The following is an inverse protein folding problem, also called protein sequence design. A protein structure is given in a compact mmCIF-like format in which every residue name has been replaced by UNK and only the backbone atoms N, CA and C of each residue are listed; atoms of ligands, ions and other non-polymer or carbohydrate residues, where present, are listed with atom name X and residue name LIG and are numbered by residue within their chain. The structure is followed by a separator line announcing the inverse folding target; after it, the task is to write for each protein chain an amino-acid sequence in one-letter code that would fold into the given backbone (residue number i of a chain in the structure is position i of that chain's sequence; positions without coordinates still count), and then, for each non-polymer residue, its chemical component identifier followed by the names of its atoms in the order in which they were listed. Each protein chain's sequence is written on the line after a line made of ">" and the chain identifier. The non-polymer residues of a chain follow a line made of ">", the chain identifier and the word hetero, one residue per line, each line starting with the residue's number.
data_IF_451772383970
#
_entry.id   IF_451772383970
#
_cell.length_a   1.000
_cell.length_b   1.000
_cell.length_c   1.000
_cell.angle_alpha   90.00
_cell.angle_beta   90.00
_cell.angle_gamma   90.00
#
_symmetry.space_group_name_H-M   'P 1'
#
loop_
_entity.id
_entity.type
_entity.pdbx_description
1 polymer ?
#
# COMPACT_ATOMS: atom_id res chain seq x y z
N UNK A 1 26.27 6.11 -4.97
CA UNK A 1 24.45 5.67 -5.23
C UNK A 1 24.63 4.17 -4.31
N UNK A 2 23.55 4.33 -3.56
CA UNK A 2 23.31 2.92 -2.77
C UNK A 2 21.69 2.62 -2.67
N UNK A 3 22.00 1.37 -2.71
CA UNK A 3 19.97 0.40 -2.98
C UNK A 3 20.30 -0.40 -1.54
N UNK A 4 19.20 -0.37 -1.38
CA UNK A 4 18.80 -1.14 -0.32
C UNK A 4 17.10 -2.00 -0.41
N UNK A 5 16.84 -3.23 -0.41
CA UNK A 5 15.37 -4.01 -1.26
C UNK A 5 15.51 -4.97 0.09
N UNK A 6 14.12 -4.44 0.80
CA UNK A 6 13.04 -5.60 1.75
C UNK A 6 11.59 -5.96 0.91
N UNK A 7 11.03 -7.10 1.50
CA UNK A 7 10.22 -7.56 1.12
C UNK A 7 9.22 -7.59 2.51
N UNK A 8 7.55 -7.32 2.28
CA UNK A 8 6.78 -7.55 3.23
C UNK A 8 5.83 -8.18 2.69
N UNK A 9 5.69 -9.43 3.49
CA UNK A 9 4.11 -10.50 3.15
C UNK A 9 2.95 -10.45 4.12
N UNK A 10 1.46 -10.26 3.62
CA UNK A 10 0.82 -9.85 4.25
C UNK A 10 -0.35 -10.87 3.97
N UNK A 11 -1.40 -11.79 4.70
CA UNK A 11 -1.67 -12.48 4.65
C UNK A 11 -3.08 -11.91 5.32
N UNK A 12 -3.49 -11.67 5.13
CA UNK A 12 -5.03 -10.52 5.55
C UNK A 12 -5.85 -11.65 6.06
N UNK A 13 -6.62 -11.17 7.53
CA UNK A 13 -7.80 -11.82 8.04
C UNK A 13 -9.18 -11.72 7.33
N UNK A 14 -8.93 -10.34 6.79
CA UNK A 14 -9.91 -9.87 6.24
C UNK A 14 -9.85 -9.78 4.67
N UNK A 15 -11.44 -10.00 3.90
CA UNK A 15 -11.34 -9.43 2.68
C UNK A 15 -10.53 -8.21 1.95
N UNK A 16 -11.13 -6.87 2.32
CA UNK A 16 -10.91 -5.89 2.27
C UNK A 16 -10.13 -5.36 4.27
N UNK A 17 -8.48 -4.95 4.17
CA UNK A 17 -7.94 -4.12 5.18
C UNK A 17 -6.86 -3.48 5.05
N UNK A 18 -6.60 -2.33 6.03
CA UNK A 18 -6.10 -1.48 5.32
C UNK A 18 -4.93 -1.82 6.77
N UNK A 19 -3.60 -1.54 6.32
CA UNK A 19 -2.32 -1.52 7.32
C UNK A 19 -1.43 -0.88 7.54
N UNK A 20 -1.22 0.18 8.47
CA UNK A 20 -0.25 1.01 8.91
C UNK A 20 0.97 0.49 8.74
N UNK A 21 1.85 0.27 7.60
CA UNK A 21 2.99 -0.05 7.35
C UNK A 21 4.27 0.83 7.73
N UNK A 22 3.97 2.21 7.97
CA UNK A 22 5.22 2.94 8.44
C UNK A 22 6.05 2.56 9.32
N UNK A 23 5.73 1.77 10.60
CA UNK A 23 7.09 1.62 11.16
C UNK A 23 7.95 0.52 9.85
N UNK A 24 7.45 -0.34 9.21
CA UNK A 24 8.21 -1.65 8.38
C UNK A 24 8.76 -0.60 7.78
N UNK A 25 8.44 0.87 6.58
CA UNK A 25 9.21 1.32 5.66
C UNK A 25 10.40 2.34 6.63
N UNK A 26 9.79 2.80 8.07
CA UNK A 26 11.20 2.81 8.83
C UNK A 26 12.44 2.00 9.21
N UNK A 27 11.87 0.57 9.43
CA UNK A 27 12.73 -0.40 10.03
C UNK A 27 13.57 -0.41 8.44
N UNK A 28 13.12 -0.82 7.03
CA UNK A 28 13.72 -0.87 5.81
C UNK A 28 15.04 0.07 6.02
N UNK A 29 14.41 1.67 6.58
CA UNK A 29 15.18 3.16 5.87
C UNK A 29 16.34 2.61 7.08
N UNK A 30 16.40 2.63 8.55
CA UNK A 30 17.03 1.89 9.40
C UNK A 30 18.28 1.32 9.01
N UNK A 31 17.72 0.30 8.33
CA UNK A 31 18.49 -1.18 7.47
C UNK A 31 19.25 -0.81 6.56
N UNK A 32 19.18 0.09 5.76
CA UNK A 32 20.09 0.89 4.64
C UNK A 32 20.67 1.59 4.80
N UNK A 33 20.95 2.23 6.21
CA UNK A 33 21.53 2.96 6.42
C UNK A 33 21.85 4.62 5.62
N UNK A 34 21.15 4.85 4.48
CA UNK A 34 20.57 5.96 3.55
C UNK A 34 20.24 6.90 4.41
N UNK A 35 21.04 8.06 4.51
CA UNK A 35 21.02 9.37 4.84
C UNK A 35 19.85 9.90 3.89
N UNK A 36 20.13 9.96 2.81
CA UNK A 36 19.76 11.07 1.84
C UNK A 36 18.89 10.30 0.71
N UNK A 37 18.03 10.26 -0.08
CA UNK A 37 17.59 9.52 -0.84
C UNK A 37 15.67 9.76 -1.18
N UNK A 38 15.71 8.60 -1.20
CA UNK A 38 14.33 8.04 -1.31
C UNK A 38 13.40 6.73 -1.13
N UNK A 39 13.09 6.53 -0.80
CA UNK A 39 11.96 4.99 -0.68
C UNK A 39 10.35 4.98 -1.58
N UNK A 40 10.58 3.67 -2.34
CA UNK A 40 9.48 3.25 -3.11
C UNK A 40 9.01 2.25 -1.68
N UNK A 41 7.48 2.37 -1.88
CA UNK A 41 6.60 1.29 -1.24
C UNK A 41 5.54 0.84 -2.41
N UNK A 42 5.79 -0.24 -2.74
CA UNK A 42 5.08 -0.71 -3.94
C UNK A 42 4.65 -2.41 -3.64
N UNK A 43 3.09 -2.16 -3.73
CA UNK A 43 2.47 -3.44 -3.47
C UNK A 43 2.63 -4.36 -4.72
N UNK A 44 3.35 -5.84 -4.81
CA UNK A 44 3.39 -6.69 -5.82
C UNK A 44 2.06 -7.82 -6.49
N UNK A 45 0.72 -6.54 -5.90
CA UNK A 45 -0.39 -7.47 -6.25
C UNK A 45 -1.28 -6.44 -7.54
N UNK A 46 -2.01 -6.90 -8.33
CA UNK A 46 -3.01 -6.12 -8.96
C UNK A 46 -4.28 -5.94 -8.43
N UNK A 47 -4.51 -6.02 -7.00
CA UNK A 47 -5.74 -6.37 -6.60
C UNK A 47 -5.36 -5.46 -4.94
N UNK A 48 -4.23 -4.79 -4.77
CA UNK A 48 -3.99 -4.59 -3.31
C UNK A 48 -2.89 -2.81 -3.92
N UNK A 49 -2.90 -2.42 -3.13
CA UNK A 49 -2.33 -0.94 -3.02
C UNK A 49 -1.70 -0.25 -2.33
N UNK A 50 -1.07 1.00 -2.29
CA UNK A 50 -0.27 1.80 -0.90
C UNK A 50 -0.45 3.26 -1.18
N UNK A 51 -1.02 3.81 -0.33
CA UNK A 51 -1.39 4.78 0.07
C UNK A 51 -0.61 5.90 0.92
N UNK A 52 -0.73 7.40 1.35
CA UNK A 52 0.06 8.02 2.25
C UNK A 52 -1.01 9.12 2.49
N UNK A 53 -1.72 8.91 4.06
CA UNK A 53 -3.14 9.54 4.68
C UNK A 53 -2.61 9.48 6.20
N UNK A 54 -3.44 10.30 6.76
CA UNK A 54 -3.46 10.31 8.22
C UNK A 54 -4.09 8.74 8.43
N UNK A 55 -3.77 8.50 9.51
CA UNK A 55 -3.92 7.48 10.65
C UNK A 55 -5.49 7.57 11.62
N UNK A 56 -6.61 7.74 11.02
CA UNK A 56 -7.75 8.03 11.76
C UNK A 56 -8.50 7.16 11.25
N UNK A 57 -9.25 6.94 12.64
CA UNK A 57 -10.35 5.66 11.91
C UNK A 57 -11.30 5.53 11.33
N UNK A 58 -11.96 7.03 11.43
CA UNK A 58 -13.17 7.97 10.88
C UNK A 58 -13.01 7.97 9.44
N UNK A 59 -11.66 8.53 9.08
CA UNK A 59 -11.09 8.68 7.90
C UNK A 59 -10.87 7.38 6.93
N UNK A 60 -10.09 6.80 7.98
CA UNK A 60 -10.01 5.21 7.33
C UNK A 60 -11.48 4.64 6.73
N UNK A 61 -12.54 4.54 7.96
CA UNK A 61 -13.95 4.28 7.45
C UNK A 61 -14.86 4.92 6.22
N UNK A 62 -14.02 6.20 5.86
CA UNK A 62 -14.60 7.24 4.85
C UNK A 62 -14.16 6.53 3.55
N UNK A 63 -12.59 6.16 3.86
CA UNK A 63 -12.01 6.04 2.43
C UNK A 63 -12.34 4.34 1.78
N UNK A 64 -13.03 3.59 2.64
CA UNK A 64 -13.42 2.37 2.72
C UNK A 64 -15.04 2.78 1.60
N UNK A 65 -15.63 3.22 2.42
CA UNK A 65 -17.08 3.41 1.51
C UNK A 65 -17.00 4.32 0.58
N UNK A 66 -15.97 5.31 0.39
CA UNK A 66 -15.63 6.21 -0.73
C UNK A 66 -15.79 5.05 -2.31
N UNK A 67 -14.51 4.25 -1.91
CA UNK A 67 -14.09 3.03 -2.59
C UNK A 67 -15.22 2.24 -3.28
N UNK A 68 -15.34 1.71 -2.24
CA UNK A 68 -17.20 0.98 -2.72
C UNK A 68 -17.88 1.85 -3.17
N UNK A 69 -17.92 2.82 -2.98
CA UNK A 69 -18.97 3.41 -3.91
C UNK A 69 -18.54 3.51 -5.47
N UNK A 70 -16.98 3.90 -5.53
CA UNK A 70 -16.64 4.05 -6.92
C UNK A 70 -16.18 2.91 -7.54
N UNK A 71 -16.20 1.53 -6.82
CA UNK A 71 -15.87 0.70 -7.31
C UNK A 71 -16.69 -0.33 -7.03
N UNK A 72 -17.66 -0.86 -7.16
CA UNK A 72 -18.72 -1.40 -5.46
C UNK A 72 -18.47 -2.69 -6.24
N UNK A 73 -18.53 -3.99 -5.48
CA UNK A 73 -18.82 -5.10 -5.00
C UNK A 73 -19.89 -5.69 -6.11
N UNK A 74 -19.99 -6.17 -7.04
CA UNK A 74 -20.74 -6.84 -7.96
C UNK A 74 -20.26 -7.67 -8.49
N UNK A 75 -21.79 -8.52 -9.13
CA UNK A 75 -21.76 -10.18 -9.85
C UNK A 75 -21.36 -9.81 -11.52
N UNK A 76 -21.93 -9.01 -11.99
CA UNK A 76 -22.06 -8.58 -13.41
C UNK A 76 -20.84 -7.56 -13.75
N UNK A 77 -19.58 -7.80 -12.90
CA UNK A 77 -18.54 -7.33 -14.08
C UNK A 77 -17.78 -7.79 -15.14
N UNK A 78 -17.41 -7.80 -16.59
CA UNK A 78 -16.87 -8.68 -17.50
C UNK A 78 -15.80 -9.34 -16.76
N UNK A 79 -15.15 -9.10 -16.12
CA UNK A 79 -14.22 -9.62 -15.83
C UNK A 79 -14.17 -10.73 -14.56
N UNK A 80 -15.18 -11.29 -14.37
CA UNK A 80 -16.07 -12.17 -13.79
C UNK A 80 -16.13 -13.28 -15.00
N UNK A 81 -16.24 -13.02 -16.20
CA UNK A 81 -16.54 -14.37 -16.92
C UNK A 81 -15.04 -15.25 -16.72
N UNK A 82 -13.60 -14.33 -16.23
CA UNK A 82 -13.05 -16.03 -16.36
C UNK A 82 -13.39 -17.12 -15.17
N UNK A 83 -14.60 -16.66 -14.48
CA UNK A 83 -14.67 -17.72 -13.02
C UNK A 83 -14.21 -16.74 -12.28
N UNK A 84 -13.74 -15.62 -11.98
CA UNK A 84 -13.24 -14.14 -10.83
C UNK A 84 -14.66 -13.87 -10.04
N UNK A 85 -14.14 -13.29 -8.85
CA UNK A 85 -15.27 -12.27 -8.16
C UNK A 85 -14.45 -10.99 -7.83
N UNK A 86 -13.54 -10.61 -8.57
CA UNK A 86 -12.91 -9.66 -7.66
C UNK A 86 -12.53 -8.34 -8.43
N UNK A 87 -13.27 -8.22 -9.62
CA UNK A 87 -13.00 -7.25 -10.54
C UNK A 87 -13.14 -6.20 -9.83
N UNK A 88 -13.89 -5.43 -8.59
CA UNK A 88 -14.38 -4.03 -7.84
C UNK A 88 -12.93 -4.28 -7.26
N UNK A 89 -11.77 -5.39 -6.71
CA UNK A 89 -10.73 -4.98 -6.20
C UNK A 89 -9.74 -4.64 -7.08
N UNK A 90 -10.00 -5.32 -8.21
CA UNK A 90 -8.73 -4.59 -9.40
C UNK A 90 -8.84 -3.31 -10.00
N UNK A 91 -10.47 -2.73 -9.58
CA UNK A 91 -10.57 -1.10 -9.90
C UNK A 91 -10.01 -0.63 -8.68
N UNK A 92 -10.57 -0.75 -7.68
CA UNK A 92 -10.04 0.21 -6.22
C UNK A 92 -8.31 -0.31 -6.10
N UNK A 93 -7.72 -1.15 -6.67
CA UNK A 93 -6.64 -1.03 -6.77
C UNK A 93 -5.98 -0.15 -8.08
N UNK A 94 -6.82 0.00 -8.84
CA UNK A 94 -6.41 1.03 -9.82
C UNK A 94 -6.55 3.07 -9.04
N UNK A 95 -7.77 3.08 -8.54
CA UNK A 95 -7.92 3.95 -7.82
C UNK A 95 -7.03 4.53 -6.99
N UNK A 96 -6.79 3.50 -5.78
CA UNK A 96 -5.50 4.07 -5.29
C UNK A 96 -4.34 3.99 -5.76
N UNK A 97 -3.85 3.24 -6.38
CA UNK A 97 -2.49 3.17 -7.16
C UNK A 97 -1.64 2.00 -6.18
N UNK A 98 -0.18 1.83 -7.09
CA UNK A 98 0.22 0.32 -6.41
C UNK A 98 1.68 1.07 -5.31
N UNK A 99 1.97 2.19 -5.87
CA UNK A 99 3.09 2.72 -5.06
C UNK A 99 3.16 3.95 -4.71
N UNK A 100 4.03 4.28 -3.55
CA UNK A 100 3.92 5.75 -3.12
C UNK A 100 5.85 6.01 -2.95
N UNK A 101 6.33 7.19 -3.40
CA UNK A 101 7.82 7.28 -3.11
C UNK A 101 7.85 8.37 -1.56
N UNK A 102 8.84 8.38 -1.35
CA UNK A 102 8.63 8.51 0.29
C UNK A 102 10.10 9.41 0.26
N UNK A 103 10.40 10.68 0.43
CA UNK A 103 11.66 11.88 0.39
C UNK A 103 12.04 10.85 1.88
N UNK A 104 13.58 10.97 2.06
CA UNK A 104 14.51 10.68 3.05
C UNK A 104 15.32 11.99 3.07
N UNK A 105 15.35 12.59 4.22
CA UNK A 105 15.98 13.34 4.53
C UNK A 105 17.09 12.94 6.34
N UNK A 106 18.19 13.99 6.52
CA UNK A 106 18.76 13.02 7.51
C UNK A 106 18.54 12.02 8.29
N UNK A 107 18.43 10.78 7.49
CA UNK A 107 18.15 9.18 8.19
C UNK A 107 16.81 9.40 8.17
N UNK A 108 15.93 9.69 8.02
CA UNK A 108 14.17 9.93 8.65
C UNK A 108 13.40 9.93 7.20
N UNK A 109 12.14 9.49 7.28
CA UNK A 109 11.05 9.55 6.21
C UNK A 109 10.87 11.56 6.42
N UNK A 110 10.58 11.86 5.31
CA UNK A 110 10.64 13.29 5.51
C UNK A 110 8.83 13.90 5.16
N UNK A 111 8.40 13.54 6.12
CA UNK A 111 6.94 13.39 6.23
C UNK A 111 6.06 14.53 6.46
N UNK A 112 4.74 15.49 6.41
CA UNK A 112 4.31 16.28 6.74
C UNK A 112 3.60 15.47 8.22
N UNK A 113 3.50 15.99 9.55
CA UNK A 113 2.88 15.42 10.54
C UNK A 113 1.71 14.33 10.47
N UNK A 114 0.74 13.98 10.10
CA UNK A 114 -0.13 13.73 9.66
C UNK A 114 0.17 12.04 8.73
N UNK A 115 1.14 12.28 8.07
CA UNK A 115 1.18 11.37 6.67
C UNK A 115 1.97 10.23 7.43
N UNK A 116 1.26 8.84 7.16
CA UNK A 116 1.47 7.46 7.32
C UNK A 116 1.30 6.86 6.22
N UNK A 117 1.73 5.59 6.33
CA UNK A 117 2.34 4.99 4.78
C UNK A 117 1.24 3.64 5.29
N UNK A 118 0.00 3.20 4.32
CA UNK A 118 -0.53 2.47 4.58
C UNK A 118 -0.48 1.37 3.07
N UNK A 119 -0.86 -0.20 4.08
CA UNK A 119 -1.08 -1.07 2.56
C UNK A 119 -2.65 -1.22 2.48
N UNK A 120 -2.92 -0.95 1.29
CA UNK A 120 -4.66 -1.49 1.61
C UNK A 120 -4.52 -3.00 0.36
N UNK A 121 -5.40 -3.88 1.43
CA UNK A 121 -5.73 -5.00 0.71
C UNK A 121 -6.94 -4.61 0.17
N UNK A 122 -7.35 -5.42 -1.13
CA UNK A 122 -8.94 -5.38 -1.42
C UNK A 122 -9.75 -6.74 -1.96
N UNK A 123 -8.65 -8.05 -2.00
CA UNK A 123 -8.73 -8.97 -2.27
C UNK A 123 -8.12 -10.17 -1.20
N UNK A 124 -8.18 -10.33 0.18
CA UNK A 124 -7.45 -10.86 1.42
C UNK A 124 -7.47 -11.89 1.37
N UNK A 125 -7.26 -12.76 2.50
CA UNK A 125 -6.76 -13.89 3.05
C UNK A 125 -6.29 -14.78 2.06
N UNK A 126 -5.20 -14.70 1.61
CA UNK A 126 -4.27 -15.21 0.37
C UNK A 126 -2.97 -14.24 0.97
N UNK A 127 -1.45 -14.67 0.43
CA UNK A 127 -0.45 -14.15 0.78
C UNK A 127 0.17 -13.22 -0.32
N UNK A 128 0.45 -12.08 -0.04
CA UNK A 128 0.63 -10.95 -1.32
C UNK A 128 2.02 -10.23 -0.47
N UNK A 129 2.92 -9.47 -1.28
CA UNK A 129 4.07 -8.68 -1.21
C UNK A 129 4.22 -7.34 -1.44
N UNK A 130 4.70 -6.71 -0.67
CA UNK A 130 4.87 -5.29 -1.16
C UNK A 130 6.64 -5.04 -1.50
N UNK A 131 7.12 -4.30 -2.29
CA UNK A 131 8.75 -3.96 -2.09
C UNK A 131 8.79 -2.73 -1.58
N UNK A 132 9.78 -2.76 -0.52
CA UNK A 132 10.51 -1.68 -0.16
C UNK A 132 11.49 -1.36 -1.22
N UNK A 133 12.29 -0.31 -1.35
CA UNK A 133 13.33 0.21 -2.22
C UNK A 133 13.55 1.71 -1.58
N UNK A 134 15.05 1.54 -1.13
CA UNK A 134 15.85 2.16 -0.51
C UNK A 134 16.63 2.81 -1.40
N UNK A 135 16.65 3.94 -2.29
CA UNK A 135 17.70 4.15 -2.71
C UNK A 135 18.40 5.82 -2.31
N UNK A 136 19.50 6.10 -2.63
CA UNK A 136 20.57 7.33 -2.04
C UNK A 136 21.96 7.07 -1.61
N UNK A 137 22.12 8.38 -0.68
CA UNK A 137 23.55 8.09 -0.35
C UNK A 137 23.29 7.91 1.72
#
# INVERSE_FOLDING_TARGET
>A
MRFYTDYLTFNTEKHREYINITPEVESALRKSAIREGMILVSAMHITAGVWVNDAESGLLADIDAWLEKLAPFREDYRHHRTGETNGDSHLKSLLVHHEVIVPVTNSKLDFGPWQQVYYAEFDGQRPKRVIIKVMGE
#
